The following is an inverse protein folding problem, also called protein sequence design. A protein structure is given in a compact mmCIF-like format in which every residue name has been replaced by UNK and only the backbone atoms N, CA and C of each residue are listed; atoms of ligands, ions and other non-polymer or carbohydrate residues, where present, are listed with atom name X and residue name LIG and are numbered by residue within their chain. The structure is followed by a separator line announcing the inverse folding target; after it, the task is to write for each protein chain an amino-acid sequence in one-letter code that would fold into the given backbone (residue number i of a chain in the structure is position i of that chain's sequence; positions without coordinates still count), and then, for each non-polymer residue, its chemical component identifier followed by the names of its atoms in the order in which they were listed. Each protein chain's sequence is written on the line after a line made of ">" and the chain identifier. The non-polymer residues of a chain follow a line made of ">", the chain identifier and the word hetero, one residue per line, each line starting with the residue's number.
data_IF_437665013741
#
_entry.id   IF_437665013741
#
_cell.length_a   1.000
_cell.length_b   1.000
_cell.length_c   1.000
_cell.angle_alpha   90.00
_cell.angle_beta   90.00
_cell.angle_gamma   90.00
#
_symmetry.space_group_name_H-M   'P 1'
#
loop_
_entity.id
_entity.type
_entity.pdbx_description
1 polymer ?
#
# COMPACT_ATOMS: atom_id res chain seq x y z
N UNK A 1 23.80 9.70 12.00
CA UNK A 1 22.52 9.29 13.12
C UNK A 1 21.99 10.33 13.56
N UNK A 2 20.42 10.33 13.52
CA UNK A 2 19.91 11.28 13.85
C UNK A 2 19.67 10.58 15.11
N UNK A 3 19.01 11.63 16.42
CA UNK A 3 18.65 11.23 17.55
C UNK A 3 18.05 10.23 18.09
N UNK A 4 18.16 9.61 19.07
CA UNK A 4 17.79 8.48 19.76
C UNK A 4 15.85 9.19 20.42
N UNK A 5 15.03 9.64 19.49
CA UNK A 5 13.52 10.03 19.59
C UNK A 5 12.73 8.88 19.96
N UNK A 6 12.65 9.19 21.36
CA UNK A 6 11.62 8.52 21.84
C UNK A 6 10.25 8.83 21.04
N UNK A 7 9.86 7.83 20.12
CA UNK A 7 9.07 7.16 19.32
C UNK A 7 8.09 6.93 20.06
N UNK A 8 7.29 7.48 20.17
CA UNK A 8 5.34 7.02 20.87
C UNK A 8 4.71 6.45 20.24
N UNK A 9 5.26 5.35 20.16
CA UNK A 9 4.77 4.07 19.01
C UNK A 9 3.14 3.60 19.84
N UNK A 10 2.15 3.59 19.19
CA UNK A 10 1.43 2.96 19.53
C UNK A 10 1.16 1.59 19.55
N UNK A 11 0.77 0.67 20.55
CA UNK A 11 1.00 -0.57 20.60
C UNK A 11 0.66 -1.01 19.19
N UNK A 12 0.74 -2.22 18.30
CA UNK A 12 0.56 -2.91 17.04
C UNK A 12 0.98 -2.25 16.01
N UNK A 13 1.35 -0.83 16.12
CA UNK A 13 1.99 -0.22 14.83
C UNK A 13 3.25 -0.12 14.39
N UNK A 14 4.55 -1.49 14.95
CA UNK A 14 5.63 -0.93 14.50
C UNK A 14 5.42 -1.91 13.07
N UNK A 15 6.73 -1.37 12.51
CA UNK A 15 7.10 -2.20 11.26
C UNK A 15 7.57 -4.27 11.55
N UNK A 16 6.97 -4.83 11.24
CA UNK A 16 7.23 -6.41 11.22
C UNK A 16 7.74 -7.14 9.73
N UNK A 17 8.04 -8.41 10.40
CA UNK A 17 8.61 -9.32 9.27
C UNK A 17 7.67 -10.50 10.18
N UNK A 18 7.46 -11.07 8.86
CA UNK A 18 6.41 -12.76 9.01
C UNK A 18 7.36 -13.13 7.76
N UNK A 19 7.95 -14.93 9.24
CA UNK A 19 8.68 -15.66 7.97
C UNK A 19 7.52 -17.13 7.75
N UNK A 20 7.07 -17.26 6.78
CA UNK A 20 6.40 -18.70 6.06
C UNK A 20 6.58 -19.73 6.80
N UNK A 21 8.09 -20.00 6.87
CA UNK A 21 8.95 -21.17 7.76
C UNK A 21 9.15 -21.01 9.42
N UNK A 22 8.97 -22.06 9.89
CA UNK A 22 9.66 -21.65 11.43
C UNK A 22 10.96 -21.14 11.12
N UNK A 23 11.70 -21.65 10.70
CA UNK A 23 13.32 -20.75 10.61
C UNK A 23 13.29 -20.09 9.04
N UNK A 24 13.92 -18.33 9.70
CA UNK A 24 14.21 -17.40 8.73
C UNK A 24 14.99 -17.98 7.83
N UNK A 25 14.02 -17.89 6.11
CA UNK A 25 14.85 -18.15 5.26
C UNK A 25 14.35 -17.48 3.96
N UNK A 26 15.36 -17.11 3.11
CA UNK A 26 14.52 -16.50 2.02
C UNK A 26 13.78 -16.88 1.41
N UNK A 27 12.51 -16.85 0.43
CA UNK A 27 11.59 -17.16 -0.32
C UNK A 27 11.73 -16.87 -1.63
N UNK A 28 11.23 -17.59 -2.68
CA UNK A 28 11.11 -17.11 -3.84
C UNK A 28 10.34 -16.03 -3.63
N UNK A 29 9.52 -15.58 -3.24
CA UNK A 29 8.90 -14.05 -3.15
C UNK A 29 8.75 -13.54 -1.55
N UNK A 30 8.85 -12.49 -1.92
CA UNK A 30 8.17 -12.07 -0.27
C UNK A 30 7.38 -10.70 -0.54
N UNK A 31 6.17 -10.55 0.25
CA UNK A 31 5.09 -10.07 0.35
C UNK A 31 5.43 -8.24 0.49
N UNK A 32 5.31 -7.23 -0.23
CA UNK A 32 5.70 -6.30 0.91
C UNK A 32 4.25 -5.81 1.33
N UNK A 33 3.92 -5.14 2.43
CA UNK A 33 2.91 -4.59 2.78
C UNK A 33 3.24 -2.96 3.00
N UNK A 34 1.89 -2.25 2.42
CA UNK A 34 2.36 -0.74 2.13
C UNK A 34 1.07 0.30 2.66
N UNK A 35 1.36 0.84 3.99
CA UNK A 35 -0.15 0.83 4.47
C UNK A 35 -0.76 2.67 4.12
N UNK A 36 -2.14 3.02 3.87
CA UNK A 36 -2.03 4.29 4.17
C UNK A 36 -1.56 5.64 4.51
N UNK A 37 -1.99 6.71 3.94
CA UNK A 37 -2.01 7.84 4.63
C UNK A 37 -2.58 7.82 6.31
N UNK A 38 -2.18 8.65 7.30
CA UNK A 38 -2.56 8.76 8.76
C UNK A 38 -2.87 7.33 9.32
N UNK A 39 -2.60 5.86 8.60
CA UNK A 39 -2.69 5.07 8.89
C UNK A 39 -1.83 4.24 9.74
N UNK A 40 -1.59 2.89 9.95
CA UNK A 40 -0.63 2.25 10.59
C UNK A 40 -0.27 0.89 9.74
N UNK A 41 0.55 -0.04 9.93
CA UNK A 41 0.91 -0.99 9.87
C UNK A 41 -0.18 -2.39 10.40
N UNK A 42 -1.38 -1.44 11.52
CA UNK A 42 -2.40 -2.16 12.05
C UNK A 42 -3.55 -2.45 11.26
N UNK A 43 -3.37 -1.50 9.99
CA UNK A 43 -4.59 -0.77 9.56
C UNK A 43 -5.61 -1.87 8.87
N UNK A 44 -4.53 -3.19 8.33
CA UNK A 44 -5.33 -4.32 7.48
C UNK A 44 -5.11 -5.38 8.46
N UNK A 45 -5.13 -5.36 9.62
CA UNK A 45 -4.62 -6.80 10.79
C UNK A 45 -3.50 -7.52 10.30
N UNK A 46 -3.88 -9.09 10.24
CA UNK A 46 -3.13 -9.93 10.12
C UNK A 46 -3.63 -10.12 8.70
N UNK A 47 -4.17 -9.21 7.77
CA UNK A 47 -4.30 -10.34 6.20
C UNK A 47 -3.15 -10.11 5.38
N UNK A 48 -2.35 -8.70 5.68
CA UNK A 48 -1.16 -9.05 4.55
C UNK A 48 -0.21 -10.36 5.10
N UNK A 49 -0.10 -10.65 6.24
CA UNK A 49 0.60 -12.14 6.62
C UNK A 49 -0.27 -13.52 6.08
N UNK A 50 -1.28 -13.14 6.30
CA UNK A 50 -2.28 -14.65 5.85
C UNK A 50 -2.10 -14.78 4.41
N UNK A 51 -2.32 -13.10 3.30
CA UNK A 51 -2.41 -13.29 2.15
C UNK A 51 -0.42 -14.35 1.80
N UNK A 52 0.35 -13.73 2.39
CA UNK A 52 1.70 -14.37 2.33
C UNK A 52 1.89 -15.92 2.50
N UNK A 53 0.90 -16.27 3.86
CA UNK A 53 1.38 -17.81 4.33
C UNK A 53 0.39 -18.07 2.77
N UNK A 54 -0.85 -17.81 2.32
CA UNK A 54 -1.15 -18.40 0.83
C UNK A 54 -0.29 -18.90 -0.10
N UNK A 55 0.33 -17.84 -0.26
CA UNK A 55 1.32 -17.81 -1.58
C UNK A 55 2.52 -18.12 -0.96
N UNK A 56 3.21 -18.97 0.15
CA UNK A 56 4.31 -19.85 0.54
C UNK A 56 5.32 -18.71 0.63
N UNK A 57 4.90 -17.41 0.81
CA UNK A 57 5.86 -16.01 0.91
C UNK A 57 6.03 -15.58 2.51
N UNK A 58 7.33 -14.59 2.57
CA UNK A 58 7.55 -14.32 3.53
C UNK A 58 6.73 -12.64 3.72
N UNK A 59 6.58 -12.04 4.62
CA UNK A 59 5.99 -10.93 4.57
C UNK A 59 6.92 -9.79 5.08
N UNK A 60 7.05 -8.40 4.54
CA UNK A 60 7.64 -7.75 5.21
C UNK A 60 5.87 -6.54 5.40
N UNK A 61 5.51 -5.93 6.35
CA UNK A 61 4.66 -4.87 6.97
C UNK A 61 5.59 -3.95 7.30
N UNK A 62 5.74 -3.01 6.65
CA UNK A 62 5.92 -1.60 6.39
C UNK A 62 5.66 -0.38 7.34
N UNK A 63 6.09 0.42 8.13
CA UNK A 63 5.26 1.61 8.51
C UNK A 63 6.65 3.29 7.84
N UNK A 64 5.79 3.88 7.36
CA UNK A 64 5.96 5.31 7.39
C UNK A 64 6.23 5.82 8.09
N UNK A 65 7.33 7.09 8.13
CA UNK A 65 7.71 8.19 8.81
C UNK A 65 6.80 8.67 10.14
N UNK A 66 6.85 8.96 10.93
CA UNK A 66 5.67 9.59 11.65
C UNK A 66 4.41 9.14 12.00
N UNK A 67 4.45 8.14 11.30
CA UNK A 67 2.93 7.26 11.28
C UNK A 67 2.52 5.84 12.37
N UNK A 68 1.74 5.86 13.13
CA UNK A 68 1.55 4.76 14.03
C UNK A 68 1.78 5.54 15.83
N UNK A 69 2.60 6.90 15.75
CA UNK A 69 2.21 7.38 16.86
C UNK A 69 1.62 8.29 17.63
N UNK A 70 1.67 8.17 18.49
CA UNK A 70 0.52 8.68 19.93
C UNK A 70 0.87 10.65 19.65
N UNK A 71 2.42 10.97 19.53
CA UNK A 71 2.39 12.19 19.65
C UNK A 71 1.93 13.39 18.17
N UNK A 72 1.12 13.89 18.61
CA UNK A 72 0.59 15.20 17.29
C UNK A 72 1.42 15.37 16.82
N UNK A 73 2.67 15.90 16.79
CA UNK A 73 3.82 16.49 15.89
C UNK A 73 4.60 15.35 15.46
N UNK A 74 4.13 14.06 15.88
CA UNK A 74 5.01 12.61 14.83
C UNK A 74 4.65 13.02 13.58
N UNK A 75 4.02 13.45 12.54
CA UNK A 75 4.32 13.55 11.14
C UNK A 75 5.21 15.42 11.00
N UNK A 76 5.77 16.26 11.94
CA UNK A 76 6.63 17.46 11.53
C UNK A 76 7.36 16.79 10.84
N UNK A 77 8.01 18.06 9.13
CA UNK A 77 8.75 17.84 9.04
C UNK A 77 8.70 16.93 7.67
N UNK A 78 8.02 15.86 7.93
CA UNK A 78 7.54 14.93 6.69
C UNK A 78 7.91 15.60 5.13
N UNK A 79 7.92 14.86 4.38
CA UNK A 79 8.24 15.38 3.01
C UNK A 79 7.96 13.90 2.37
N UNK A 80 7.52 14.66 0.83
CA UNK A 80 7.30 13.65 0.08
C UNK A 80 8.30 12.92 -0.66
N UNK A 81 9.98 13.48 -0.38
CA UNK A 81 11.55 12.38 -0.59
C UNK A 81 11.43 11.46 0.73
N UNK A 82 10.77 12.22 2.21
CA UNK A 82 11.31 11.12 2.55
C UNK A 82 10.40 9.96 2.47
N UNK A 83 9.15 10.10 1.85
CA UNK A 83 7.91 8.86 1.85
C UNK A 83 8.84 8.33 0.76
N UNK A 84 9.59 8.72 -0.73
CA UNK A 84 9.86 7.64 -1.22
C UNK A 84 11.42 7.21 -0.53
N UNK A 85 12.09 7.92 -0.18
CA UNK A 85 13.41 7.30 0.48
C UNK A 85 12.49 5.76 1.69
N UNK A 86 11.58 6.41 2.10
CA UNK A 86 11.58 5.34 3.08
C UNK A 86 10.46 4.07 2.25
N UNK A 87 10.21 4.15 1.06
CA UNK A 87 9.74 3.21 0.36
C UNK A 87 10.41 2.61 -0.60
N UNK A 88 11.88 3.01 -0.81
CA UNK A 88 13.31 2.00 -1.50
C UNK A 88 13.69 1.62 -0.28
N UNK A 89 14.13 1.66 1.54
CA UNK A 89 14.11 0.63 2.48
C UNK A 89 13.08 -0.03 2.75
N UNK A 90 11.51 0.01 2.51
CA UNK A 90 10.83 -1.00 2.93
C UNK A 90 10.75 -2.08 1.62
N UNK A 91 11.27 -1.46 0.03
CA UNK A 91 11.62 -2.75 -0.96
C UNK A 91 13.02 -2.88 -0.59
N UNK A 92 13.93 -2.70 0.06
CA UNK A 92 15.03 -3.53 0.45
C UNK A 92 15.13 -4.11 1.10
N UNK A 93 14.25 -4.25 2.59
CA UNK A 93 13.66 -5.29 3.67
C UNK A 93 12.96 -6.54 3.01
N UNK A 94 11.53 -5.98 2.25
CA UNK A 94 11.34 -7.39 1.55
C UNK A 94 12.45 -7.80 0.37
N UNK A 95 12.91 -7.31 -0.48
CA UNK A 95 14.00 -8.26 -0.79
C UNK A 95 15.32 -8.61 -0.19
N UNK A 96 15.36 -8.49 1.26
CA UNK A 96 15.99 -9.46 1.92
C UNK A 96 15.45 -10.79 2.52
N UNK A 97 14.06 -10.90 2.58
CA UNK A 97 13.40 -12.30 2.60
C UNK A 97 12.67 -12.72 1.39
N UNK A 98 12.49 -12.17 0.19
CA UNK A 98 12.38 -12.56 -0.78
C UNK A 98 13.06 -12.14 -2.16
N UNK A 99 13.57 -13.55 -3.27
CA UNK A 99 14.19 -13.01 -4.35
C UNK A 99 13.53 -12.54 -5.73
N UNK A 100 11.88 -12.19 -5.54
CA UNK A 100 10.93 -10.95 -5.69
C UNK A 100 10.08 -10.81 -5.29
N UNK A 101 9.43 -9.70 -5.24
CA UNK A 101 9.06 -9.07 -4.40
C UNK A 101 7.35 -8.26 -4.80
N UNK A 102 6.44 -9.20 -4.43
CA UNK A 102 4.99 -8.56 -4.17
C UNK A 102 4.60 -7.57 -3.74
N UNK A 103 3.78 -6.55 -3.89
CA UNK A 103 3.69 -5.50 -3.34
C UNK A 103 1.52 -4.92 -3.21
N UNK A 104 1.20 -4.78 -1.79
CA UNK A 104 0.12 -5.11 -1.99
C UNK A 104 -0.01 -3.49 -0.52
N UNK A 105 -0.18 -2.72 -1.09
CA UNK A 105 -0.72 -1.29 -0.99
C UNK A 105 -1.67 -0.72 -1.27
N UNK A 106 -2.08 0.27 0.15
CA UNK A 106 -3.37 0.28 0.90
C UNK A 106 -3.28 2.00 0.38
N UNK A 107 -4.30 3.03 -0.37
CA UNK A 107 -3.82 4.73 -0.38
C UNK A 107 -2.98 5.10 -0.54
N UNK A 108 -2.00 5.62 -0.21
CA UNK A 108 -0.85 6.58 -0.73
C UNK A 108 0.41 5.28 -0.62
N UNK A 109 0.11 4.27 0.18
CA UNK A 109 0.90 3.34 -0.14
C UNK A 109 1.11 2.11 -1.46
N UNK A 110 -0.08 2.32 -1.63
CA UNK A 110 -0.37 1.85 -3.26
C UNK A 110 0.16 2.37 -3.96
N UNK A 111 -0.08 4.12 -3.95
CA UNK A 111 0.53 4.47 -5.16
C UNK A 111 1.96 4.72 -5.30
N UNK A 112 2.55 4.61 -4.01
CA UNK A 112 3.79 4.65 -4.15
C UNK A 112 4.71 2.85 -4.54
N UNK A 113 3.78 2.18 -4.42
CA UNK A 113 4.03 0.98 -4.67
C UNK A 113 4.11 0.38 -6.11
N UNK A 114 3.33 1.19 -6.78
CA UNK A 114 3.19 1.27 -8.14
C UNK A 114 4.50 2.62 -8.90
N UNK A 115 4.86 3.77 -8.14
CA UNK A 115 5.55 4.05 -8.12
C UNK A 115 7.22 2.87 -8.10
N UNK A 116 6.70 2.63 -7.17
CA UNK A 116 8.21 1.97 -7.07
C UNK A 116 8.52 0.55 -8.25
N UNK A 117 7.28 0.46 -8.63
CA UNK A 117 7.77 -0.32 -9.67
C UNK A 117 7.85 -0.36 -11.23
N UNK A 118 7.51 1.32 -11.17
CA UNK A 118 7.99 2.34 -12.60
C UNK A 118 9.46 2.26 -12.17
N UNK A 119 10.40 2.40 -11.43
CA UNK A 119 11.41 2.54 -10.91
C UNK A 119 12.47 1.95 -10.50
N UNK A 120 11.64 0.48 -10.29
CA UNK A 120 12.50 -0.70 -9.78
C UNK A 120 12.18 -1.82 -10.49
N UNK A 121 11.80 -2.08 -11.67
CA UNK A 121 10.91 -2.78 -12.49
C UNK A 121 11.74 -3.89 -12.33
N UNK A 122 12.78 -4.40 -12.36
CA UNK A 122 13.58 -5.76 -12.10
C UNK A 122 13.08 -6.78 -11.46
N UNK A 123 12.64 -5.74 -9.75
CA UNK A 123 12.86 -6.74 -8.24
C UNK A 123 11.14 -6.73 -8.29
N UNK A 124 10.16 -5.91 -9.01
CA UNK A 124 9.07 -5.93 -8.34
C UNK A 124 8.24 -7.59 -9.34
N UNK A 125 7.50 -8.51 -8.62
CA UNK A 125 6.85 -9.60 -9.04
C UNK A 125 5.20 -8.89 -9.60
N UNK A 126 4.62 -7.96 -8.91
CA UNK A 126 3.35 -7.49 -9.39
C UNK A 126 3.43 -6.64 -8.35
N UNK A 127 1.97 -5.68 -8.47
CA UNK A 127 1.61 -5.09 -7.24
C UNK A 127 0.18 -4.99 -7.39
N UNK A 128 -0.39 -4.95 -5.97
CA UNK A 128 -1.97 -4.98 -5.91
C UNK A 128 -2.21 -3.88 -5.34
N UNK A 129 -3.16 -2.83 -5.72
CA UNK A 129 -3.20 -1.51 -5.37
C UNK A 129 -4.23 -1.48 -4.67
N UNK A 130 -4.82 -1.37 -3.48
CA UNK A 130 -6.34 -0.97 -3.12
C UNK A 130 -6.60 0.42 -2.47
N UNK A 131 -7.55 1.00 -3.15
CA UNK A 131 -7.64 2.36 -3.18
C UNK A 131 -6.94 3.07 -3.60
N UNK A 132 -5.95 3.52 -4.45
CA UNK A 132 -4.71 3.85 -4.63
C UNK A 132 -4.83 5.41 -4.46
N UNK A 133 -3.90 6.27 -3.73
CA UNK A 133 -4.03 8.09 -3.66
C UNK A 133 -3.91 8.11 -4.90
N UNK A 134 -4.21 8.78 -5.99
CA UNK A 134 -3.99 8.88 -6.85
C UNK A 134 -4.14 10.95 -7.11
N UNK A 135 -5.95 11.28 -6.96
CA UNK A 135 -6.24 12.23 -6.73
C UNK A 135 -7.34 12.18 -5.35
N UNK A 136 -7.25 12.87 -4.25
CA UNK A 136 -8.51 13.33 -3.77
C UNK A 136 -9.63 13.72 -4.27
N UNK A 137 -10.50 12.89 -3.51
CA UNK A 137 -11.99 13.69 -4.05
C UNK A 137 -12.46 14.82 -3.79
N UNK A 138 -12.17 15.20 -2.78
CA UNK A 138 -11.81 16.71 -2.27
C UNK A 138 -11.14 17.45 -2.01
N UNK A 139 -10.45 18.02 -3.10
CA UNK A 139 -8.77 18.61 -2.95
C UNK A 139 -9.22 19.55 -2.50
N UNK A 140 -9.81 20.42 -2.26
CA UNK A 140 -9.83 22.21 -1.63
C UNK A 140 -10.03 21.55 0.01
N UNK A 141 -10.69 20.12 0.57
CA UNK A 141 -10.16 19.80 1.73
C UNK A 141 -8.93 19.89 2.30
N UNK A 142 -8.44 18.78 1.64
CA UNK A 142 -6.93 18.71 1.56
C UNK A 142 -5.74 19.94 1.57
N UNK A 143 -6.41 21.21 1.14
CA UNK A 143 -5.27 22.48 0.82
C UNK A 143 -5.82 23.17 2.07
N UNK A 144 -7.03 22.93 2.53
CA UNK A 144 -7.45 23.81 3.84
C UNK A 144 -6.46 23.08 4.73
N UNK A 145 -6.49 21.82 4.98
CA UNK A 145 -5.76 20.79 6.15
C UNK A 145 -4.45 21.55 5.90
N UNK A 146 -3.51 21.74 4.78
CA UNK A 146 -2.25 22.04 4.35
C UNK A 146 -2.08 23.65 5.16
N UNK A 147 -3.09 24.46 5.00
CA UNK A 147 -2.94 26.18 5.46
C UNK A 147 -3.32 25.99 6.81
N UNK A 148 -3.17 24.72 7.53
CA UNK A 148 -2.94 24.64 9.20
C UNK A 148 -1.99 25.27 9.62
N UNK A 149 -1.46 26.10 10.93
CA UNK A 149 -0.47 26.26 11.54
C UNK A 149 -0.14 25.73 12.80
N UNK A 150 -0.76 24.80 13.06
CA UNK A 150 -0.96 23.16 14.54
C UNK A 150 -1.53 22.43 14.02
N UNK A 151 -1.30 20.98 14.79
CA UNK A 151 -1.80 19.72 14.42
C UNK A 151 -3.08 20.13 14.14
N UNK A 152 -3.72 19.16 13.09
CA UNK A 152 -5.05 18.95 13.30
C UNK A 152 -5.88 17.80 13.68
N UNK A 153 -6.58 17.95 14.44
CA UNK A 153 -7.55 16.52 14.99
C UNK A 153 -8.53 16.59 14.66
N UNK A 154 -8.90 15.46 13.98
CA UNK A 154 -10.30 15.11 13.69
C UNK A 154 -11.47 15.20 14.45
N UNK A 155 -12.29 16.07 14.74
CA UNK A 155 -13.26 15.98 15.57
C UNK A 155 -14.76 15.31 15.37
N UNK A 156 -14.66 14.05 14.64
CA UNK A 156 -15.59 12.98 14.57
C UNK A 156 -15.29 11.88 15.52
N UNK A 157 -16.14 11.06 16.18
CA UNK A 157 -15.81 10.37 17.12
C UNK A 157 -15.29 9.29 15.96
N UNK A 158 -14.61 8.08 16.87
CA UNK A 158 -14.03 7.42 16.18
C UNK A 158 -13.96 5.61 17.02
N UNK A 159 -14.13 4.60 16.22
CA UNK A 159 -14.05 3.19 16.67
C UNK A 159 -12.57 3.30 17.77
N UNK A 160 -12.37 2.25 18.50
CA UNK A 160 -11.12 1.81 19.44
C UNK A 160 -10.48 1.44 18.26
N UNK A 161 -10.45 0.38 17.44
CA UNK A 161 -9.45 -0.17 16.59
C UNK A 161 -9.38 1.04 14.96
N UNK A 162 -9.97 1.81 15.21
CA UNK A 162 -9.71 3.75 14.09
C UNK A 162 -8.70 4.45 15.27
N UNK A 163 -8.90 3.97 16.47
CA UNK A 163 -7.91 4.94 17.37
C UNK A 163 -7.00 4.32 17.78
N UNK A 164 -6.91 3.08 17.41
CA UNK A 164 -5.49 2.20 18.12
C UNK A 164 -4.71 2.60 16.69
N UNK A 165 -5.23 2.79 15.14
CA UNK A 165 -4.47 1.86 14.03
C UNK A 165 -4.37 3.28 13.30
N UNK A 166 -5.02 4.13 13.62
CA UNK A 166 -5.18 5.48 12.82
C UNK A 166 -4.66 6.95 13.79
N UNK A 167 -3.68 8.09 12.95
CA UNK A 167 -3.51 9.16 13.48
C UNK A 167 -5.11 9.58 13.92
N UNK A 168 -5.20 10.13 14.90
CA UNK A 168 -6.64 10.90 14.85
C UNK A 168 -6.15 12.51 15.06
N UNK A 169 -4.91 12.79 15.40
CA UNK A 169 -4.28 13.74 15.17
C UNK A 169 -2.80 14.05 14.09
N UNK A 170 -3.06 15.08 13.52
CA UNK A 170 -1.56 14.72 11.85
C UNK A 170 -0.93 16.07 11.90
N UNK A 171 0.04 16.39 11.97
CA UNK A 171 0.82 17.58 12.11
C UNK A 171 0.45 18.02 10.35
N UNK A 172 0.70 19.29 10.05
CA UNK A 172 -0.02 19.88 8.80
C UNK A 172 1.00 19.72 8.06
N UNK A 173 2.09 19.08 8.13
CA UNK A 173 3.34 18.81 7.45
C UNK A 173 3.70 17.50 6.65
N UNK A 174 1.97 16.41 7.48
CA UNK A 174 1.88 15.45 6.96
C UNK A 174 0.57 15.42 5.63
N UNK A 175 -0.21 16.39 6.00
CA UNK A 175 -0.74 17.04 4.73
C UNK A 175 -0.71 17.60 3.33
N UNK A 176 1.02 18.23 3.75
CA UNK A 176 1.80 19.47 2.46
C UNK A 176 2.39 17.85 1.95
N UNK A 177 3.14 16.82 2.57
CA UNK A 177 4.07 15.61 2.02
C UNK A 177 2.85 15.21 1.44
N UNK A 178 1.66 14.67 1.63
CA UNK A 178 0.55 13.87 0.54
C UNK A 178 -0.20 14.77 -0.09
N UNK A 179 -0.23 15.71 -0.71
CA UNK A 179 -0.69 16.69 -1.29
C UNK A 179 0.48 16.95 -2.28
N UNK A 180 2.24 17.35 -1.95
CA UNK A 180 3.05 17.48 -2.53
C UNK A 180 2.92 16.37 -3.15
N UNK A 181 3.14 14.71 -2.88
CA UNK A 181 3.33 13.59 -3.52
C UNK A 181 2.10 13.60 -4.91
N UNK A 182 0.92 14.17 -4.59
CA UNK A 182 0.18 13.59 -5.40
C UNK A 182 0.87 15.18 -6.83
N UNK A 183 0.63 16.14 -6.64
CA UNK A 183 0.80 17.25 -7.60
C UNK A 183 2.63 16.39 -8.34
N UNK A 184 3.21 15.83 -7.27
CA UNK A 184 4.42 15.22 -7.94
C UNK A 184 4.03 14.44 -9.49
N UNK A 185 3.53 13.08 -8.98
CA UNK A 185 2.77 12.36 -9.45
C UNK A 185 1.39 12.66 -10.76
N UNK A 186 0.99 13.86 -10.89
CA UNK A 186 0.42 14.82 -11.63
C UNK A 186 1.37 15.29 -12.84
N UNK A 187 2.32 16.02 -12.27
CA UNK A 187 3.24 16.60 -13.11
C UNK A 187 4.14 15.61 -14.10
N UNK A 188 4.12 14.49 -13.91
CA UNK A 188 5.43 13.30 -14.22
C UNK A 188 4.63 12.01 -14.04
N UNK A 189 3.69 11.51 -14.54
CA UNK A 189 2.74 10.46 -14.07
C UNK A 189 3.93 8.91 -14.33
N UNK A 190 4.30 8.35 -13.27
CA UNK A 190 5.29 6.85 -13.73
C UNK A 190 4.31 6.03 -13.98
N UNK A 191 3.25 6.07 -14.43
CA UNK A 191 2.46 4.57 -14.95
C UNK A 191 2.37 4.09 -15.79
N UNK A 192 3.25 4.97 -17.39
CA UNK A 192 3.76 4.27 -18.62
C UNK A 192 4.80 3.30 -18.29
N UNK A 193 5.78 3.51 -17.02
CA UNK A 193 6.74 2.76 -17.00
C UNK A 193 6.42 1.45 -16.02
N UNK A 194 5.52 1.37 -15.63
CA UNK A 194 4.75 0.23 -14.87
C UNK A 194 4.14 -1.11 -15.49
N UNK A 195 5.17 -2.03 -15.44
CA UNK A 195 5.23 -3.08 -16.46
C UNK A 195 4.86 -4.62 -16.35
N UNK A 196 5.33 -4.43 -14.54
CA UNK A 196 4.65 -5.54 -14.14
C UNK A 196 2.86 -6.15 -14.13
N UNK A 197 2.79 -7.40 -13.50
CA UNK A 197 1.12 -6.98 -13.34
C UNK A 197 0.28 -6.52 -12.24
N UNK A 198 -1.07 -5.90 -12.75
CA UNK A 198 -1.36 -4.89 -11.85
C UNK A 198 -2.72 -5.63 -11.41
N UNK A 199 -3.17 -5.81 -9.99
CA UNK A 199 -4.62 -5.35 -9.78
C UNK A 199 -4.78 -3.93 -9.03
N UNK A 200 -5.73 -3.86 -9.67
CA UNK A 200 -6.68 -2.28 -9.09
C UNK A 200 -7.73 -2.52 -8.06
N UNK A 201 -7.99 -2.80 -6.73
CA UNK A 201 -8.99 -2.80 -6.10
C UNK A 201 -9.57 -1.34 -5.92
N UNK A 202 -10.67 -1.24 -5.69
CA UNK A 202 -11.72 -0.17 -5.31
C UNK A 202 -12.80 -0.15 -4.91
N UNK A 203 -13.54 0.82 -4.35
CA UNK A 203 -15.21 0.89 -3.61
C UNK A 203 -16.02 1.61 -4.74
N UNK A 204 -16.94 0.63 -4.81
CA UNK A 204 -18.14 1.37 -6.06
C UNK A 204 -19.49 0.49 -5.25
N UNK A 205 -20.32 1.41 -4.78
CA UNK A 205 -21.82 0.41 -4.29
C UNK A 205 -22.30 0.20 -5.39
N UNK A 206 -23.29 -0.63 -4.98
CA UNK A 206 -24.48 -0.93 -6.06
C UNK A 206 -25.27 0.17 -6.20
N UNK A 207 -25.67 1.07 -5.36
CA UNK A 207 -26.14 3.08 -5.96
C UNK A 207 -25.20 3.31 -6.57
N UNK A 208 -24.15 3.38 -6.80
CA UNK A 208 -23.34 3.91 -7.19
C UNK A 208 -22.34 5.03 -6.53
N UNK A 209 -22.70 4.74 -5.37
CA UNK A 209 -21.71 5.77 -4.27
C UNK A 209 -20.09 5.15 -4.59
N UNK A 210 -19.75 5.90 -4.50
CA UNK A 210 -18.05 5.76 -4.36
C UNK A 210 -16.98 6.60 -3.29
N UNK A 211 -15.57 5.67 -2.97
CA UNK A 211 -14.68 6.19 -2.62
C UNK A 211 -14.87 7.80 -2.25
N UNK A 212 -15.77 8.19 -0.99
CA UNK A 212 -15.21 9.95 -0.96
C UNK A 212 -14.25 10.41 -0.56
N UNK A 213 -12.49 9.26 -0.54
CA UNK A 213 -10.98 10.14 0.29
C UNK A 213 -10.62 10.20 -0.80
N UNK A 214 -10.67 8.72 -2.00
CA UNK A 214 -9.60 9.28 -3.85
C UNK A 214 -10.66 9.24 -4.43
N UNK A 215 -10.56 9.82 -5.61
CA UNK A 215 -11.35 9.78 -7.14
C UNK A 215 -10.79 8.50 -7.77
N UNK A 216 -12.69 7.44 -7.40
CA UNK A 216 -12.29 6.74 -8.18
C UNK A 216 -12.00 6.67 -10.18
N UNK A 217 -12.50 7.62 -10.51
CA UNK A 217 -12.30 7.91 -12.04
C UNK A 217 -10.63 8.23 -12.03
N UNK A 218 -9.70 9.01 -11.58
CA UNK A 218 -8.65 8.85 -10.94
C UNK A 218 -8.13 7.45 -11.51
N UNK A 219 -8.35 6.77 -10.27
CA UNK A 219 -7.78 5.55 -10.02
C UNK A 219 -7.88 4.60 -11.53
N UNK A 220 -8.71 4.80 -12.36
CA UNK A 220 -9.55 4.00 -13.24
C UNK A 220 -8.68 4.89 -14.64
N UNK A 221 -8.51 5.99 -14.14
CA UNK A 221 -7.51 6.61 -15.46
C UNK A 221 -5.98 6.67 -15.11
N UNK A 222 -5.72 6.59 -14.21
CA UNK A 222 -4.26 6.07 -14.22
C UNK A 222 -3.70 4.27 -14.38
N UNK A 223 -4.83 3.11 -13.75
CA UNK A 223 -4.99 2.20 -14.53
C UNK A 223 -5.05 1.82 -16.01
N UNK A 224 -5.82 2.80 -16.73
CA UNK A 224 -5.83 2.91 -18.53
C UNK A 224 -4.27 3.68 -18.49
N UNK A 225 -3.40 4.15 -17.87
CA UNK A 225 -2.20 4.55 -18.55
C UNK A 225 -0.70 3.73 -17.95
N UNK A 226 -1.13 2.37 -17.26
CA UNK A 226 0.00 1.47 -16.83
C UNK A 226 0.55 1.08 -18.36
N UNK A 227 1.82 0.84 -18.30
CA UNK A 227 2.48 0.29 -19.22
C UNK A 227 2.14 -1.47 -19.52
N UNK A 228 1.36 -1.86 -18.25
CA UNK A 228 1.48 -3.10 -18.23
C UNK A 228 0.12 -4.14 -19.10
N UNK A 229 0.79 -5.22 -19.99
CA UNK A 229 -0.10 -5.77 -20.39
C UNK A 229 -1.35 -6.05 -20.02
N UNK A 230 -2.53 -5.59 -21.06
CA UNK A 230 -3.87 -6.40 -20.66
C UNK A 230 -4.28 -7.32 -19.74
N UNK A 231 -3.61 -8.19 -20.36
CA UNK A 231 -3.74 -9.62 -20.10
C UNK A 231 -3.39 -9.95 -18.75
N UNK A 232 -2.34 -8.72 -18.02
CA UNK A 232 -1.51 -8.68 -16.88
C UNK A 232 -2.56 -7.75 -16.07
N UNK A 233 -3.72 -6.75 -16.26
CA UNK A 233 -3.86 -5.99 -15.42
C UNK A 233 -5.67 -6.37 -15.26
N UNK A 234 -6.29 -6.25 -14.08
CA UNK A 234 -7.18 -6.60 -13.44
C UNK A 234 -7.69 -5.27 -12.50
N UNK A 235 -9.12 -4.97 -12.57
CA UNK A 235 -9.55 -4.06 -11.65
C UNK A 235 -10.53 -4.17 -11.39
N UNK A 236 -10.64 -4.68 -10.27
CA UNK A 236 -11.95 -5.22 -9.50
C UNK A 236 -12.75 -4.38 -7.93
N UNK A 237 -14.10 -3.82 -8.36
CA UNK A 237 -15.19 -3.22 -7.68
C UNK A 237 -15.58 -4.03 -6.74
N UNK A 238 -15.43 -3.22 -5.23
CA UNK A 238 -16.07 -3.76 -3.81
C UNK A 238 -17.23 -3.16 -4.10
N UNK A 239 -18.15 -4.01 -3.80
CA UNK A 239 -20.04 -3.32 -3.37
C UNK A 239 -20.17 -2.53 -1.85
N UNK A 240 -19.20 -2.98 -1.01
CA UNK A 240 -19.53 -2.52 0.28
C UNK A 240 -18.03 -2.22 0.71
N UNK A 241 -17.82 -1.11 1.68
CA UNK A 241 -16.66 -1.00 2.19
C UNK A 241 -16.68 0.68 2.35
N UNK A 242 -15.39 1.14 2.73
CA UNK A 242 -14.83 2.56 2.76
C UNK A 242 -13.47 2.54 1.82
N UNK A 243 -13.39 4.04 2.01
CA UNK A 243 -11.40 3.55 0.99
C UNK A 243 -10.73 2.72 1.64
N UNK A 244 -10.52 2.06 2.71
CA UNK A 244 -9.16 1.44 3.35
C UNK A 244 -10.21 0.28 3.03
N UNK A 245 -10.23 -0.36 1.51
CA UNK A 245 -10.74 -1.78 1.34
C UNK A 245 -10.55 -3.61 2.00
N UNK A 246 -9.05 -3.04 2.55
CA UNK A 246 -8.41 -3.92 2.66
C UNK A 246 -8.52 -3.83 4.48
N UNK A 247 -9.25 -3.04 4.91
CA UNK A 247 -9.32 -2.86 6.54
C UNK A 247 -10.51 -3.53 7.00
N UNK A 248 -9.97 -4.97 7.85
CA UNK A 248 -11.26 -5.06 8.87
C UNK A 248 -11.85 -4.62 9.66
N UNK A 249 -11.24 -3.70 10.04
CA UNK A 249 -11.62 -2.50 10.68
C UNK A 249 -12.35 -1.48 10.72
N UNK A 250 -12.60 -1.40 8.51
CA UNK A 250 -13.43 -0.26 8.23
C UNK A 250 -14.53 -1.08 7.18
N UNK A 251 -14.08 -2.08 6.65
CA UNK A 251 -15.29 -2.85 5.82
C UNK A 251 -15.23 -4.36 5.83
N UNK A 252 -16.66 -4.96 5.88
CA UNK A 252 -16.78 -6.68 5.77
C UNK A 252 -16.08 -7.19 4.37
N UNK A 253 -15.68 -6.31 3.68
CA UNK A 253 -14.95 -6.40 2.56
C UNK A 253 -13.92 -6.92 2.42
N UNK A 254 -12.96 -7.09 3.65
CA UNK A 254 -11.79 -7.26 3.99
C UNK A 254 -11.29 -8.63 3.42
N UNK A 255 -11.99 -9.40 3.77
CA UNK A 255 -11.69 -10.70 3.40
C UNK A 255 -11.64 -11.23 1.84
N UNK A 256 -12.58 -10.40 1.12
CA UNK A 256 -12.86 -11.01 -0.21
C UNK A 256 -11.92 -10.05 -0.74
N UNK A 257 -11.05 -8.85 -0.08
CA UNK A 257 -10.28 -8.08 -1.40
C UNK A 257 -9.15 -9.32 -1.09
N UNK A 258 -8.70 -9.46 0.51
CA UNK A 258 -7.23 -10.64 0.60
C UNK A 258 -7.93 -11.49 -0.40
N UNK A 259 -8.61 -12.08 -0.48
CA UNK A 259 -9.11 -13.30 -1.66
C UNK A 259 -8.73 -12.90 -2.90
N UNK A 260 -9.27 -12.37 -3.28
CA UNK A 260 -8.98 -11.73 -4.59
C UNK A 260 -7.42 -11.26 -4.74
N UNK A 261 -6.88 -10.69 -3.74
CA UNK A 261 -5.42 -10.29 -4.04
C UNK A 261 -4.75 -11.53 -4.36
N UNK A 262 -4.88 -12.67 -3.54
CA UNK A 262 -4.16 -14.05 -3.25
C UNK A 262 -4.24 -14.54 -5.10
N UNK A 263 -5.83 -14.81 -5.45
CA UNK A 263 -6.09 -15.68 -6.38
C UNK A 263 -5.16 -14.72 -7.94
N UNK A 264 -5.22 -13.63 -8.07
CA UNK A 264 -4.72 -12.57 -8.91
C UNK A 264 -3.29 -12.87 -8.35
N UNK A 265 -2.33 -12.55 -7.91
CA UNK A 265 -1.11 -13.04 -7.28
C UNK A 265 -0.66 -14.58 -7.89
N UNK A 266 -1.31 -15.47 -7.56
CA UNK A 266 -1.16 -16.71 -8.08
C UNK A 266 -1.13 -16.53 -9.13
N UNK A 267 -2.15 -16.46 -10.14
CA UNK A 267 -2.59 -16.43 -11.18
C UNK A 267 -1.16 -15.84 -12.50
N UNK A 268 -0.64 -14.76 -11.24
CA UNK A 268 0.24 -14.30 -12.25
C UNK A 268 1.51 -14.04 -11.72
N UNK A 269 1.70 -14.57 -10.77
CA UNK A 269 3.27 -15.71 -10.05
C UNK A 269 3.53 -16.22 -10.77
N UNK A 270 2.42 -17.47 -9.72
CA UNK A 270 2.66 -18.63 -9.98
C UNK A 270 2.57 -19.79 -11.42
N UNK A 271 2.31 -19.11 -12.44
CA UNK A 271 2.33 -19.19 -13.52
C UNK A 271 3.81 -19.64 -14.52
N UNK A 272 4.96 -18.26 -13.61
CA UNK A 272 6.47 -18.41 -13.77
C UNK A 272 6.93 -19.55 -13.28
N UNK A 273 6.29 -20.59 -12.91
CA UNK A 273 7.10 -21.93 -11.91
C UNK A 273 7.20 -22.90 -12.97
N UNK A 274 5.51 -23.01 -13.70
CA UNK A 274 5.66 -24.45 -13.95
C UNK A 274 6.39 -24.11 -15.56
N UNK A 275 7.01 -22.60 -16.34
CA UNK A 275 7.70 -22.81 -17.21
C UNK A 275 9.39 -22.89 -17.54
N UNK A 276 10.04 -22.90 -15.96
CA UNK A 276 11.00 -23.24 -16.09
C UNK A 276 11.57 -24.73 -15.70
N UNK A 277 10.62 -25.47 -15.72
CA UNK A 277 10.38 -27.08 -15.13
C UNK A 277 10.31 -27.78 -16.54
N UNK A 278 9.73 -26.89 -17.63
CA UNK A 278 9.45 -28.17 -18.52
C UNK A 278 11.23 -27.77 -19.76
N UNK A 279 11.74 -27.05 -19.43
CA UNK A 279 12.72 -26.77 -20.06
C UNK A 279 14.40 -28.07 -20.11
N UNK A 280 14.05 -28.62 -19.04
CA UNK A 280 15.45 -29.70 -18.44
C UNK A 280 15.20 -31.23 -18.68
N UNK A 281 14.00 -31.54 -19.21
CA UNK A 281 13.77 -32.88 -19.98
C UNK A 281 13.99 -33.48 -21.62
N UNK A 282 14.76 -33.27 -21.54
CA UNK A 282 15.46 -33.92 -23.17
C UNK A 282 16.50 -34.57 -22.82
N UNK A 283 15.92 -36.30 -23.01
CA UNK A 283 17.07 -36.86 -23.15
C UNK A 283 18.31 -37.18 -23.89
N UNK A 284 19.30 -36.86 -23.73
CA UNK A 284 20.96 -37.02 -24.75
C UNK A 284 20.67 -38.29 -25.43
#
# INVERSE_FOLDING_TARGET
>A
MPSNERIDLKPGNAARQHWHTAAPARSAMALLYLHGFSASPGEAGALPERIADALEANCYVHRWPGHGCSAADAMQGLTPTALQDSALEALAQAQRMGERVAIVGSSMGATLGLWLAAHRPARIAAVVAWSPGIQPTHPGLLDRLCQAQAPVTDPYPRTEAALAYWSQTVHPDGFRALRDLFALFAADPPWPQVHCPVMLGYYRGADGEEDQISSVPAMLAMFEALGTAPSQKQAVAFASGAHAIGSPHKTPMAEAVAQATVDFLRMQVGGARRSNTAADDRPR
#
